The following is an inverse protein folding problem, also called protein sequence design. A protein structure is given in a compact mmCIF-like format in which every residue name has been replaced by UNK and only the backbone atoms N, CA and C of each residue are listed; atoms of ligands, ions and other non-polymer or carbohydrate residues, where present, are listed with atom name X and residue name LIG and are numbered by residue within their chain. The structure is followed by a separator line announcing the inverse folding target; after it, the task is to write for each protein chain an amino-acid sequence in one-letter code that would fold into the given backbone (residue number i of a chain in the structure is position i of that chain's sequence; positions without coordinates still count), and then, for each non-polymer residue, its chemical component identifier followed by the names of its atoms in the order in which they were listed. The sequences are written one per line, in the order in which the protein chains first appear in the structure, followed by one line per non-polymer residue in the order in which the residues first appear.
data_IF_069375431692
#
_entry.id   IF_069375431692
#
_cell.length_a   1.000
_cell.length_b   1.000
_cell.length_c   1.000
_cell.angle_alpha   90.00
_cell.angle_beta   90.00
_cell.angle_gamma   90.00
#
_symmetry.space_group_name_H-M   'P 1'
#
loop_
_entity.id
_entity.type
_entity.pdbx_description
1 polymer ?
#
# COMPACT_ATOMS: atom_id res chain seq x y z
N UNK A 1 1.16 -9.37 -14.71
CA UNK A 1 2.27 -11.09 -14.63
C UNK A 1 3.21 -10.52 -13.98
N UNK A 2 4.31 -9.86 -13.92
CA UNK A 2 5.33 -8.97 -13.58
C UNK A 2 5.17 -8.81 -11.58
N UNK A 3 4.22 -8.15 -11.36
CA UNK A 3 3.73 -8.16 -10.07
C UNK A 3 3.27 -9.05 -9.46
N UNK A 4 3.21 -10.19 -10.42
CA UNK A 4 2.45 -12.32 -9.40
C UNK A 4 3.79 -12.47 -9.28
N UNK A 5 4.85 -12.46 -10.58
CA UNK A 5 6.27 -12.76 -10.44
C UNK A 5 7.08 -12.08 -9.75
N UNK A 6 7.05 -10.64 -9.21
CA UNK A 6 7.60 -10.02 -8.14
C UNK A 6 7.22 -10.49 -6.70
N UNK A 7 6.10 -11.17 -6.59
CA UNK A 7 5.35 -11.61 -5.09
C UNK A 7 6.25 -12.82 -5.01
N UNK A 8 6.30 -13.94 -6.12
CA UNK A 8 7.34 -14.84 -6.01
C UNK A 8 9.01 -14.61 -5.63
N UNK A 9 9.23 -14.06 -6.30
CA UNK A 9 10.57 -13.20 -5.55
C UNK A 9 10.93 -12.67 -4.44
N UNK A 10 10.19 -11.78 -3.92
CA UNK A 10 9.98 -11.93 -2.11
C UNK A 10 9.76 -13.55 -1.67
N UNK A 11 8.98 -14.10 -2.29
CA UNK A 11 8.58 -15.21 -1.37
C UNK A 11 9.77 -16.28 -1.52
N UNK A 12 11.01 -16.42 -2.01
CA UNK A 12 12.18 -16.99 -2.36
C UNK A 12 13.60 -16.16 -1.23
N UNK A 13 13.12 -14.71 -1.44
CA UNK A 13 13.62 -13.92 0.11
C UNK A 13 13.05 -14.23 1.52
N UNK A 14 12.09 -14.62 1.27
CA UNK A 14 11.39 -15.23 2.97
C UNK A 14 12.14 -16.54 3.32
N UNK A 15 13.07 -17.31 2.61
CA UNK A 15 14.00 -18.27 2.92
C UNK A 15 15.39 -17.78 3.93
N UNK A 16 14.81 -17.76 5.07
CA UNK A 16 15.47 -16.98 6.01
C UNK A 16 17.16 -17.79 5.55
N UNK A 17 18.04 -16.94 5.53
CA UNK A 17 19.39 -17.40 5.98
C UNK A 17 19.96 -17.29 7.61
N UNK A 18 20.77 -18.14 7.69
CA UNK A 18 21.40 -17.92 9.08
C UNK A 18 22.01 -16.42 9.66
N UNK A 19 21.83 -15.52 8.78
CA UNK A 19 22.73 -14.00 9.01
C UNK A 19 20.81 -13.14 9.26
N UNK A 20 19.95 -13.46 8.79
CA UNK A 20 18.64 -13.21 9.02
C UNK A 20 17.90 -12.85 10.23
N UNK A 21 18.79 -11.72 10.78
CA UNK A 21 18.14 -11.46 12.75
C UNK A 21 16.79 -11.29 12.70
N UNK A 22 15.75 -11.24 13.64
CA UNK A 22 14.92 -10.55 13.82
C UNK A 22 14.67 -9.11 13.68
N UNK A 23 15.66 -8.23 13.68
CA UNK A 23 15.90 -6.99 13.53
C UNK A 23 15.02 -6.83 11.90
N UNK A 24 16.57 -7.65 11.41
CA UNK A 24 16.01 -7.47 9.76
C UNK A 24 14.83 -7.77 9.03
N UNK A 25 14.16 -8.70 9.46
CA UNK A 25 12.53 -9.18 9.48
C UNK A 25 11.91 -8.12 9.63
N UNK A 26 12.15 -7.68 10.72
CA UNK A 26 11.46 -6.49 11.39
C UNK A 26 11.07 -4.96 10.14
N UNK A 27 12.23 -4.84 9.75
CA UNK A 27 12.47 -3.77 8.61
C UNK A 27 12.09 -4.13 7.02
N UNK A 28 12.98 -5.04 6.93
CA UNK A 28 12.53 -5.69 5.69
C UNK A 28 11.34 -5.87 4.98
N UNK A 29 10.44 -7.02 5.74
CA UNK A 29 9.26 -7.65 5.50
C UNK A 29 8.63 -7.15 6.62
N UNK A 30 8.43 -7.15 7.68
CA UNK A 30 7.33 -6.38 8.29
C UNK A 30 6.95 -5.21 8.55
N UNK A 31 7.55 -4.19 8.35
CA UNK A 31 7.35 -3.13 8.19
C UNK A 31 6.91 -3.06 6.75
N UNK A 32 7.21 -2.95 5.56
CA UNK A 32 6.88 -3.39 4.12
C UNK A 32 5.82 -3.91 3.97
N UNK A 33 5.07 -4.81 4.35
CA UNK A 33 3.93 -5.33 4.50
C UNK A 33 2.90 -4.59 5.12
N UNK A 34 3.11 -3.91 6.29
CA UNK A 34 2.05 -3.16 7.04
C UNK A 34 2.20 -1.87 6.17
N UNK A 35 3.43 -1.36 5.68
CA UNK A 35 2.82 -0.37 4.55
C UNK A 35 1.88 -0.60 3.43
N UNK A 36 1.93 -1.81 2.88
CA UNK A 36 0.81 -2.45 1.63
C UNK A 36 -0.38 -2.22 2.12
N UNK A 37 -0.30 -2.88 3.47
CA UNK A 37 -1.80 -2.88 4.20
C UNK A 37 -2.44 -1.57 3.92
N UNK A 38 -2.05 -0.70 4.67
CA UNK A 38 -2.10 0.66 4.73
C UNK A 38 -2.56 1.09 3.35
N UNK A 39 -1.53 1.20 2.16
CA UNK A 39 -1.83 1.56 1.00
C UNK A 39 -3.47 0.98 0.04
N UNK A 40 -3.56 -0.37 0.44
CA UNK A 40 -4.81 -1.12 0.26
C UNK A 40 -5.92 -0.31 0.69
N UNK A 41 -6.03 -0.03 2.12
CA UNK A 41 -7.26 0.62 2.75
C UNK A 41 -7.29 1.92 2.40
N UNK A 42 -5.92 2.60 1.97
CA UNK A 42 -6.44 4.35 1.89
C UNK A 42 -7.20 4.42 0.71
N UNK A 43 -6.60 3.47 -0.42
CA UNK A 43 -7.06 2.97 -1.75
C UNK A 43 -8.48 2.57 -1.82
N UNK A 44 -8.81 1.95 -1.19
CA UNK A 44 -10.45 1.07 -1.35
C UNK A 44 -10.70 2.64 -0.50
N UNK A 45 -10.92 3.38 0.23
CA UNK A 45 -11.37 4.72 0.98
C UNK A 45 -11.13 5.55 0.11
N UNK A 46 -10.48 5.72 -0.78
CA UNK A 46 -10.50 6.66 -1.92
C UNK A 46 -10.76 6.34 -3.27
N UNK A 47 -11.21 5.23 -3.71
CA UNK A 47 -11.74 5.06 -4.84
C UNK A 47 -13.45 4.40 -4.52
N UNK A 48 -13.83 3.58 -4.09
CA UNK A 48 -15.12 2.50 -3.10
C UNK A 48 -15.81 3.25 -2.49
N UNK A 49 -14.91 4.66 -1.48
CA UNK A 49 -15.60 4.70 -0.81
C UNK A 49 -15.89 6.14 -1.33
N UNK A 50 -15.59 7.49 -0.38
CA UNK A 50 -15.67 8.90 -0.41
C UNK A 50 -14.91 9.16 -1.43
N UNK A 51 -14.55 9.64 -2.77
CA UNK A 51 -13.42 10.31 -3.27
C UNK A 51 -13.17 11.63 -2.78
N UNK A 52 -11.83 12.22 -3.02
CA UNK A 52 -11.46 13.46 -2.32
C UNK A 52 -11.92 14.43 -3.38
N UNK A 53 -12.94 15.26 -2.35
CA UNK A 53 -13.80 16.47 -2.81
C UNK A 53 -13.18 17.84 -2.98
N UNK A 54 -13.01 18.77 -4.10
CA UNK A 54 -12.94 19.79 -3.93
C UNK A 54 -13.60 20.84 -3.17
N UNK A 55 -13.10 21.67 -2.44
CA UNK A 55 -13.89 22.79 -1.90
C UNK A 55 -14.41 23.71 -2.37
N UNK A 56 -15.21 24.04 -3.13
CA UNK A 56 -15.97 24.99 -3.93
C UNK A 56 -16.35 25.97 -3.10
N UNK A 57 -16.41 27.18 -3.30
CA UNK A 57 -16.96 27.97 -2.56
C UNK A 57 -18.18 28.46 -3.04
N UNK A 58 -18.84 28.87 -2.16
CA UNK A 58 -20.29 29.22 -2.36
C UNK A 58 -21.19 30.05 -3.32
N UNK A 59 -19.96 30.93 -3.88
CA UNK A 59 -20.21 31.95 -5.29
C UNK A 59 -20.12 31.42 -5.52
N UNK A 60 -20.33 29.81 -6.29
CA UNK A 60 -19.55 29.39 -7.89
C UNK A 60 -20.56 28.49 -8.03
N UNK A 61 -21.87 28.81 -8.09
CA UNK A 61 -23.13 27.61 -8.62
C UNK A 61 -22.39 26.96 -9.61
N UNK A 62 -23.37 25.69 -9.48
CA UNK A 62 -22.22 24.51 -10.32
C UNK A 62 -23.31 24.77 -11.86
N UNK A 63 -22.47 24.76 -13.26
CA UNK A 63 -22.46 24.82 -14.36
C UNK A 63 -23.08 23.55 -14.94
N UNK A 64 -24.68 23.37 -14.98
CA UNK A 64 -25.55 22.31 -15.66
C UNK A 64 -25.23 22.47 -16.94
#
# INVERSE_FOLDING_TARGET
LDSVLGSFATYARLKGRYDDDWIDRLNHLYTTIILIIFTIVVSTKQYVGEPIHCWCPAQFEESH
#
